data_IF_632238528833
#
_entry.id   IF_632238528833
#
_cell.length_a   1.000
_cell.length_b   1.000
_cell.length_c   1.000
_cell.angle_alpha   90.00
_cell.angle_beta   90.00
_cell.angle_gamma   90.00
#
_symmetry.space_group_name_H-M   'P 1'
#
loop_
_entity.id
_entity.type
_entity.pdbx_description
1 polymer ?
#
# COMPACT_ATOMS: atom_id res chain seq x y z
N UNK A 1 1.36 -10.75 -3.41
CA UNK A 1 2.35 -11.15 -2.31
C UNK A 1 2.65 -10.32 -1.64
N UNK A 2 3.95 -9.70 -1.57
CA UNK A 2 3.80 -8.30 -0.44
C UNK A 2 2.77 -7.51 -0.09
N UNK A 3 1.93 -6.93 -0.36
CA UNK A 3 0.76 -6.40 0.37
C UNK A 3 0.39 -7.45 1.60
N UNK A 4 0.47 -9.00 1.17
CA UNK A 4 -0.19 -9.82 2.09
C UNK A 4 0.66 -9.99 3.07
N UNK A 5 1.80 -10.33 2.97
CA UNK A 5 2.79 -10.31 3.77
C UNK A 5 3.06 -9.21 4.82
N UNK A 6 2.33 -7.82 4.18
CA UNK A 6 2.37 -6.32 5.01
C UNK A 6 1.35 -6.92 6.29
N UNK A 7 0.46 -6.98 5.75
CA UNK A 7 -0.88 -7.09 6.26
C UNK A 7 -0.94 -8.10 7.36
N UNK A 8 -0.09 -9.32 7.40
CA UNK A 8 0.03 -10.31 8.18
C UNK A 8 1.20 -9.79 9.28
N UNK A 9 2.11 -9.00 8.57
CA UNK A 9 3.41 -8.78 9.90
C UNK A 9 2.67 -7.02 10.40
N UNK A 10 1.76 -6.58 10.11
CA UNK A 10 1.51 -5.33 10.63
C UNK A 10 1.46 -5.46 11.86
N UNK A 11 2.23 -3.93 12.81
CA UNK A 11 2.15 -4.05 14.00
C UNK A 11 0.63 -3.50 14.46
N UNK A 12 0.12 -2.69 13.92
CA UNK A 12 -1.64 -2.29 13.88
C UNK A 12 -2.81 -2.54 13.31
N UNK A 13 -3.03 -3.57 13.80
CA UNK A 13 -4.52 -4.46 13.38
C UNK A 13 -5.93 -4.32 14.16
N UNK A 14 -6.15 -2.70 13.89
CA UNK A 14 -7.61 -2.22 15.08
C UNK A 14 -8.96 -3.42 14.50
N UNK A 15 -10.08 -3.48 15.07
CA UNK A 15 -11.46 -4.36 14.59
C UNK A 15 -11.93 -3.69 13.17
N UNK A 16 -12.11 -4.69 12.54
CA UNK A 16 -12.66 -4.06 11.05
C UNK A 16 -13.80 -3.15 11.17
N UNK A 17 -13.49 -2.04 10.02
CA UNK A 17 -14.80 -1.23 10.34
C UNK A 17 -15.41 -0.60 8.81
N UNK A 18 -16.53 -0.59 8.93
CA UNK A 18 -17.22 -0.52 8.06
C UNK A 18 -16.70 1.10 7.27
N UNK A 19 -16.04 1.54 6.07
CA UNK A 19 -15.40 2.52 5.59
C UNK A 19 -16.92 3.42 5.03
N UNK A 20 -16.55 4.92 5.54
CA UNK A 20 -18.12 5.54 4.86
C UNK A 20 -16.85 6.97 4.37
N UNK A 21 -18.27 7.27 3.14
CA UNK A 21 -17.23 8.82 3.14
C UNK A 21 -17.27 10.14 4.25
N UNK A 22 -18.15 9.84 5.40
CA UNK A 22 -18.29 10.45 6.75
C UNK A 22 -16.80 10.36 7.92
N UNK A 23 -16.47 8.96 7.49
CA UNK A 23 -15.22 8.45 8.75
C UNK A 23 -14.10 8.25 8.04
N UNK A 24 -14.15 8.01 7.02
CA UNK A 24 -12.38 7.66 6.32
C UNK A 24 -11.56 8.51 6.61
N UNK A 25 -11.79 9.70 6.69
CA UNK A 25 -10.55 11.12 6.83
C UNK A 25 -10.16 10.48 8.55
N UNK A 26 -11.18 10.28 9.52
CA UNK A 26 -10.90 9.86 10.83
C UNK A 26 -10.18 8.86 11.17
N UNK A 27 -10.73 8.06 10.34
CA UNK A 27 -9.74 6.56 10.23
C UNK A 27 -8.27 6.46 9.40
N UNK A 28 -8.58 7.75 8.91
CA UNK A 28 -6.90 7.87 8.33
C UNK A 28 -6.19 7.94 9.31
N UNK A 29 -6.39 9.68 9.92
CA UNK A 29 -5.56 10.27 11.07
C UNK A 29 -5.54 9.67 11.87
N UNK A 30 -6.27 8.56 12.49
CA UNK A 30 -6.17 7.87 13.97
C UNK A 30 -4.90 6.92 13.33
N UNK A 31 -4.47 6.07 12.03
CA UNK A 31 -3.16 5.22 11.77
C UNK A 31 -2.33 6.46 11.55
N UNK A 32 -2.34 7.40 11.36
CA UNK A 32 -1.37 8.61 11.37
C UNK A 32 -1.12 9.08 12.43
N UNK A 33 -1.49 8.83 13.80
CA UNK A 33 -1.39 9.06 15.14
C UNK A 33 -0.55 8.27 15.80
N UNK A 34 -1.09 6.56 15.32
CA UNK A 34 -0.97 5.67 16.01
C UNK A 34 0.58 5.13 15.36
N UNK A 35 1.13 5.89 14.25
CA UNK A 35 2.31 5.53 13.99
C UNK A 35 3.72 6.94 14.79
N UNK A 36 2.61 7.78 14.81
CA UNK A 36 3.46 9.08 15.34
C UNK A 36 3.75 8.52 16.77
N UNK A 37 3.02 7.96 17.99
CA UNK A 37 2.82 7.33 19.21
C UNK A 37 3.84 6.49 19.18
N UNK A 38 4.56 5.68 18.01
CA UNK A 38 5.16 4.56 18.09
C UNK A 38 6.82 5.69 17.23
N UNK A 39 6.83 6.85 17.22
CA UNK A 39 8.07 7.32 17.08
C UNK A 39 8.41 7.02 15.74
N UNK A 40 7.07 6.80 15.11
CA UNK A 40 7.76 6.19 13.38
C UNK A 40 7.98 7.96 12.30
N UNK A 41 8.92 7.97 11.65
CA UNK A 41 8.93 8.94 10.48
C UNK A 41 8.09 9.79 9.91
N UNK A 42 7.49 10.77 9.92
CA UNK A 42 5.95 11.21 8.84
C UNK A 42 7.11 11.10 7.39
N UNK A 43 8.21 11.26 7.32
CA UNK A 43 8.95 11.14 5.86
C UNK A 43 8.78 9.78 5.50
N UNK A 44 8.49 9.95 3.80
CA UNK A 44 8.32 8.23 3.43
C UNK A 44 7.33 7.16 3.63
N UNK A 45 6.00 7.74 4.08
CA UNK A 45 5.07 7.06 4.25
C UNK A 45 4.26 6.82 3.08
N UNK A 46 3.66 5.77 3.23
CA UNK A 46 2.75 5.56 1.98
C UNK A 46 1.39 4.95 2.59
N UNK A 47 0.13 5.88 2.01
CA UNK A 47 -0.98 5.37 2.42
C UNK A 47 -1.62 4.28 0.57
N UNK A 48 -1.90 3.12 1.00
CA UNK A 48 -2.37 2.30 -0.03
C UNK A 48 -3.40 1.90 0.23
N UNK A 49 -4.52 2.17 -0.86
CA UNK A 49 -5.68 2.45 -1.00
C UNK A 49 -6.80 1.64 -2.18
N UNK A 50 -7.90 0.93 -2.25
CA UNK A 50 -8.35 -0.07 -3.12
C UNK A 50 -9.04 1.56 -4.04
N UNK A 51 -9.45 0.82 -5.21
CA UNK A 51 -10.29 1.72 -6.00
C UNK A 51 -11.17 2.60 -5.15
N UNK A 52 -12.17 1.87 -4.82
CA UNK A 52 -13.41 1.74 -3.96
C UNK A 52 -12.65 2.62 -2.87
N UNK A 53 -12.01 2.67 -2.05
CA UNK A 53 -11.27 3.32 -0.77
C UNK A 53 -11.11 4.84 -1.29
N UNK A 54 -10.80 5.02 -2.35
CA UNK A 54 -9.89 6.06 -2.97
C UNK A 54 -11.52 6.63 -3.64
N UNK A 55 -12.24 6.13 -3.98
CA UNK A 55 -13.58 6.89 -4.60
C UNK A 55 -14.50 7.40 -3.20
N UNK A 56 -14.42 7.06 -1.88
CA UNK A 56 -14.65 7.30 -1.09
C UNK A 56 -14.15 8.44 -0.34
N UNK A 57 -12.70 8.55 -0.27
CA UNK A 57 -12.27 9.92 -0.13
C UNK A 57 -12.16 10.83 -0.97
N UNK A 58 -12.47 10.47 -2.06
CA UNK A 58 -13.09 11.68 -2.80
C UNK A 58 -14.31 12.65 -2.38
N UNK A 59 -15.45 11.79 -1.87
CA UNK A 59 -16.61 12.49 -1.61
C UNK A 59 -16.56 12.62 0.12
N UNK A 60 -15.34 12.82 0.43
CA UNK A 60 -15.18 13.10 1.82
C UNK A 60 -14.85 14.84 1.91
N UNK A 61 -16.04 15.44 2.33
CA UNK A 61 -15.55 16.99 2.51
C UNK A 61 -14.78 17.39 3.05
N UNK A 62 -14.10 16.50 4.19
CA UNK A 62 -13.06 16.70 5.01
C UNK A 62 -11.72 17.10 4.12
N UNK A 63 -11.37 16.33 3.46
CA UNK A 63 -10.32 15.84 2.94
C UNK A 63 -10.88 16.86 1.43
N UNK A 64 -11.72 17.49 1.09
CA UNK A 64 -11.98 18.47 -0.11
C UNK A 64 -11.99 19.80 0.66
N UNK A 65 -12.39 19.69 1.71
CA UNK A 65 -11.90 21.40 2.12
C UNK A 65 -10.68 22.02 2.81
N UNK A 66 -9.71 20.94 2.61
CA UNK A 66 -8.36 21.07 3.29
C UNK A 66 -7.87 21.81 1.73
N UNK A 67 -6.83 22.79 2.17
CA UNK A 67 -6.76 24.11 0.69
C UNK A 67 -6.16 23.44 0.03
N UNK A 68 -4.67 22.88 0.52
CA UNK A 68 -3.77 22.17 -0.62
C UNK A 68 -4.12 21.03 -1.40
N UNK A 69 -5.00 20.06 -0.63
CA UNK A 69 -5.38 18.49 -1.40
C UNK A 69 -6.64 19.33 -2.40
N UNK A 70 -7.50 20.19 -1.80
CA UNK A 70 -8.79 20.48 -2.48
C UNK A 70 -8.71 21.25 -4.11
N UNK A 71 -7.59 21.92 -3.89
CA UNK A 71 -6.59 22.39 -4.99
C UNK A 71 -6.32 21.13 -6.10
N UNK A 72 -5.08 20.52 -5.67
CA UNK A 72 -4.77 19.53 -6.39
C UNK A 72 -5.92 18.43 -6.89
N UNK A 73 -6.79 18.45 -5.96
CA UNK A 73 -7.98 17.21 -6.44
C UNK A 73 -8.96 18.36 -7.51
N UNK A 74 -8.98 19.53 -7.22
CA UNK A 74 -9.54 20.49 -8.39
C UNK A 74 -8.70 20.38 -10.01
N UNK A 75 -7.17 20.87 -9.97
CA UNK A 75 -6.59 20.73 -10.86
C UNK A 75 -6.54 19.54 -11.55
N UNK A 76 -6.09 18.49 -10.77
CA UNK A 76 -5.33 17.37 -11.55
C UNK A 76 -6.51 16.08 -11.03
N UNK A 77 -7.42 16.32 -10.51
CA UNK A 77 -8.23 15.17 -9.71
C UNK A 77 -7.87 13.85 -8.99
N UNK A 78 -6.85 14.26 -8.66
CA UNK A 78 -5.94 13.25 -7.57
C UNK A 78 -5.52 13.72 -6.84
N UNK A 79 -5.83 12.70 -5.52
CA UNK A 79 -5.62 12.61 -4.22
C UNK A 79 -3.89 12.24 -4.19
N UNK A 80 -3.05 13.55 -4.17
CA UNK A 80 -1.35 12.62 -4.37
C UNK A 80 -1.25 12.67 -2.90
N UNK A 81 -0.69 13.32 -1.66
CA UNK A 81 -0.34 13.30 -0.56
C UNK A 81 -2.00 13.27 0.54
N UNK A 82 -1.77 12.54 1.71
CA UNK A 82 -2.72 12.93 2.55
C UNK A 82 -2.16 12.51 3.98
N UNK A 83 -2.01 13.81 4.88
CA UNK A 83 -1.45 14.27 6.10
C UNK A 83 0.21 13.29 6.08
N UNK A 84 0.86 13.65 5.03
CA UNK A 84 2.00 13.73 4.88
C UNK A 84 2.57 12.20 4.02
N UNK A 85 1.68 11.48 4.01
CA UNK A 85 1.60 9.68 3.28
C UNK A 85 1.41 9.85 1.87
N UNK A 86 1.90 9.57 1.15
CA UNK A 86 1.27 9.49 -0.55
C UNK A 86 0.89 8.18 -0.99
N UNK A 87 -0.40 8.73 -1.33
CA UNK A 87 -1.19 7.87 -1.75
C UNK A 87 -1.45 7.27 -3.02
N UNK A 88 -1.22 5.50 -2.97
CA UNK A 88 -0.93 4.75 -3.82
C UNK A 88 -1.81 4.20 -3.79
N UNK A 89 -2.98 4.31 -4.86
CA UNK A 89 -3.92 2.78 -5.22
C UNK A 89 -3.27 1.70 -6.04
N UNK A 90 -4.20 0.16 -5.65
CA UNK A 90 -3.69 -0.58 -5.49
C UNK A 90 -5.21 -1.30 -6.54
N UNK A 91 -4.94 -2.16 -7.26
CA UNK A 91 -6.24 -2.90 -7.55
C UNK A 91 -6.36 -3.95 -6.18
N UNK A 92 -7.67 -3.99 -6.62
CA UNK A 92 -8.06 -5.18 -5.40
C UNK A 92 -8.10 -6.65 -5.73
N UNK A 93 -7.70 -6.78 -7.02
CA UNK A 93 -7.06 -8.41 -6.65
C UNK A 93 -5.88 -8.75 -6.22
N UNK A 94 -4.76 -7.32 -6.45
CA UNK A 94 -3.29 -7.58 -5.90
C UNK A 94 -3.45 -7.22 -4.30
N UNK A 95 -4.37 -7.42 -3.61
CA UNK A 95 -4.76 -6.94 -1.88
C UNK A 95 -5.33 -7.84 -1.39
N UNK A 96 -5.43 -8.50 0.04
CA UNK A 96 -6.45 -9.20 0.51
C UNK A 96 -7.27 -8.86 0.65
N UNK A 97 -8.12 -10.28 1.14
CA UNK A 97 -9.72 -9.62 0.99
C UNK A 97 -9.97 -8.66 2.03
N UNK A 98 -11.07 -8.17 1.83
CA UNK A 98 -11.59 -7.40 2.78
C UNK A 98 -10.38 -6.02 3.43
N UNK A 99 -9.36 -5.86 2.40
CA UNK A 99 -8.56 -5.04 3.03
C UNK A 99 -8.97 -3.34 2.33
N UNK A 100 -9.41 -2.66 3.43
CA UNK A 100 -9.88 -1.54 3.82
C UNK A 100 -8.24 -0.29 3.31
N UNK A 101 -7.55 0.22 3.95
CA UNK A 101 -6.53 0.43 3.68
C UNK A 101 -5.16 0.25 4.56
N UNK A 102 -4.04 0.26 4.19
CA UNK A 102 -2.56 0.65 4.70
C UNK A 102 -1.60 1.66 5.16
N UNK A 103 -1.71 2.28 5.82
CA UNK A 103 -0.62 3.14 6.17
C UNK A 103 0.60 2.39 6.50
N UNK A 104 1.79 2.59 5.70
CA UNK A 104 3.36 2.28 6.51
C UNK A 104 4.24 3.08 5.75
N UNK A 105 5.30 2.86 6.93
CA UNK A 105 6.44 3.33 6.60
C UNK A 105 7.31 2.46 5.72
N UNK A 106 8.27 3.48 4.67
CA UNK A 106 9.00 2.78 3.66
C UNK A 106 10.23 1.04 4.45
N UNK A 107 10.77 1.78 5.91
CA UNK A 107 11.58 0.94 6.14
C UNK A 107 10.90 -0.15 6.98
N UNK A 108 9.61 -0.48 7.18
CA UNK A 108 8.87 -1.58 8.02
C UNK A 108 9.00 -3.17 6.88
N UNK A 109 8.64 -2.66 6.18
CA UNK A 109 9.09 -3.78 4.59
C UNK A 109 10.25 -4.14 3.81
N UNK A 110 10.64 -4.99 3.55
CA UNK A 110 11.46 -5.58 2.88
C UNK A 110 11.19 -6.73 1.42
N UNK A 111 11.54 -6.18 0.12
CA UNK A 111 11.31 -7.25 -0.81
C UNK A 111 12.71 -6.97 -1.28
N UNK A 112 13.40 -7.99 -1.11
CA UNK A 112 14.46 -8.32 -2.11
C UNK A 112 14.36 -9.09 -3.07
N UNK A 113 14.99 -8.81 -4.23
CA UNK A 113 15.62 -9.90 -5.25
C UNK A 113 16.76 -10.60 -5.13
N UNK A 114 16.83 -11.85 -4.78
CA UNK A 114 18.11 -12.40 -4.72
C UNK A 114 18.80 -13.05 -6.11
N UNK A 115 17.47 -13.22 -7.19
CA UNK A 115 18.46 -13.89 -8.57
C UNK A 115 17.65 -13.16 -9.25
N UNK A 116 18.26 -12.91 -10.41
CA UNK A 116 17.43 -12.62 -11.61
C UNK A 116 18.58 -12.87 -12.71
N UNK A 117 18.22 -14.09 -13.35
CA UNK A 117 19.00 -14.98 -14.94
C UNK A 117 17.83 -14.92 -15.70
N UNK A 118 18.89 -14.29 -16.98
CA UNK A 118 18.10 -14.57 -17.98
C UNK A 118 18.95 -15.16 -19.22
N UNK A 119 18.94 -16.34 -19.85
CA UNK A 119 19.48 -17.46 -20.95
C UNK A 119 18.73 -16.88 -22.15
N UNK A 120 19.60 -17.48 -22.98
CA UNK A 120 19.47 -17.20 -24.42
C UNK A 120 19.75 -18.46 -24.66
N UNK A 121 19.02 -19.55 -25.46
CA UNK A 121 19.80 -20.88 -26.01
C UNK A 121 19.50 -20.90 -27.51
N UNK A 122 20.26 -20.89 -28.29
CA UNK A 122 20.23 -21.02 -29.55
C UNK A 122 20.39 -22.20 -30.15
N UNK A 123 19.14 -22.56 -31.02
CA UNK A 123 19.04 -23.86 -31.63
C UNK A 123 19.32 -24.97 -30.36
N UNK A 124 18.08 -24.97 -29.48
CA UNK A 124 18.22 -25.99 -28.79
C UNK A 124 17.68 -27.49 -28.99
N UNK A 125 17.99 -28.32 -28.57
CA UNK A 125 17.35 -30.34 -29.11
C UNK A 125 15.75 -29.82 -29.03
N UNK A 126 15.40 -30.31 -30.23
CA UNK A 126 13.72 -30.47 -30.52
C UNK A 126 13.36 -29.12 -31.28
N UNK A 127 13.83 -27.59 -30.71
CA UNK A 127 13.03 -26.44 -31.18
C UNK A 127 13.87 -25.78 -32.45
N UNK A 128 13.61 -25.62 -33.25
CA UNK A 128 14.24 -24.73 -34.39
C UNK A 128 14.00 -23.46 -34.40
N UNK A 129 14.78 -22.81 -33.56
CA UNK A 129 14.77 -20.90 -33.43
C UNK A 129 15.21 -20.66 -32.04
N UNK A 130 15.00 -19.91 -31.29
CA UNK A 130 15.36 -19.08 -29.94
C UNK A 130 14.97 -19.91 -29.11
N UNK A 131 15.23 -20.33 -27.76
CA UNK A 131 14.39 -20.40 -26.84
C UNK A 131 14.91 -19.14 -25.65
N UNK A 132 14.38 -18.40 -25.19
CA UNK A 132 14.53 -17.58 -23.81
C UNK A 132 14.10 -18.28 -22.60
N UNK A 133 14.96 -17.58 -21.42
CA UNK A 133 14.30 -18.76 -20.19
C UNK A 133 15.28 -17.44 -19.44
N UNK A 134 13.90 -17.42 -18.31
CA UNK A 134 14.18 -16.27 -17.05
C UNK A 134 13.39 -17.16 -15.92
N UNK A 135 14.33 -16.40 -14.52
CA UNK A 135 14.05 -17.00 -13.40
C UNK A 135 14.28 -15.40 -12.73
N UNK A 136 13.76 -15.64 -11.64
CA UNK A 136 13.51 -14.39 -10.61
C UNK A 136 13.05 -15.16 -9.17
N UNK A 137 14.06 -14.95 -8.31
CA UNK A 137 13.73 -15.35 -7.27
C UNK A 137 13.75 -14.61 -6.33
N UNK A 138 12.67 -13.73 -5.61
CA UNK A 138 12.19 -12.76 -4.41
C UNK A 138 11.96 -13.49 -3.35
N UNK A 139 11.28 -12.93 -2.09
CA UNK A 139 10.78 -12.60 -0.81
C UNK A 139 10.36 -11.22 -0.70
N UNK A 140 9.91 -11.23 0.68
CA UNK A 140 9.24 -10.04 1.15
C UNK A 140 9.14 -10.14 2.58
N UNK A 141 9.86 -9.38 3.61
CA UNK A 141 9.28 -9.59 5.14
C UNK A 141 9.04 -8.45 5.63
N UNK A 142 8.18 -8.44 6.80
CA UNK A 142 8.16 -7.80 7.87
C UNK A 142 9.38 -7.40 8.61
N UNK A 143 9.88 -6.68 9.06
CA UNK A 143 11.18 -6.63 10.14
C UNK A 143 10.29 -6.48 11.43
N UNK A 144 10.48 -7.53 12.72
CA UNK A 144 9.93 -7.76 13.94
C UNK A 144 10.18 -6.27 14.40
N UNK A 145 11.06 -5.70 14.97
CA UNK A 145 11.49 -4.51 15.26
C UNK A 145 10.80 -3.37 14.41
N UNK A 146 10.38 -3.18 13.44
CA UNK A 146 9.80 -2.11 12.45
C UNK A 146 8.05 -2.27 12.25
N UNK A 147 7.68 -3.61 12.80
CA UNK A 147 6.39 -3.96 12.51
C UNK A 147 5.38 -2.95 12.77
N UNK A 148 5.64 -2.22 13.96
CA UNK A 148 4.88 -1.17 14.12
C UNK A 148 4.99 0.26 13.47
N UNK A 149 4.93 0.18 12.44
CA UNK A 149 5.68 1.29 10.72
C UNK A 149 4.45 0.49 9.99
N UNK A 150 3.63 -0.30 10.29
CA UNK A 150 2.75 -0.33 9.49
C UNK A 150 1.13 -0.47 10.36
N UNK A 151 0.42 0.04 9.84
CA UNK A 151 -1.13 -0.11 10.23
C UNK A 151 -1.96 -0.03 9.04
N UNK A 152 -2.62 -1.28 9.07
CA UNK A 152 -3.47 -2.24 8.70
C UNK A 152 -5.41 -1.61 8.99
N UNK A 153 -5.90 -1.49 8.30
CA UNK A 153 -7.47 -1.84 8.75
C UNK A 153 -8.32 -2.63 7.79
N UNK A 154 -8.75 -3.54 8.12
CA UNK A 154 -9.91 -4.34 7.61
C UNK A 154 -11.64 -3.53 7.40
N UNK A 155 -12.04 -3.88 6.29
CA UNK A 155 -13.13 -3.45 6.04
C UNK A 155 -14.32 -4.47 7.00
N UNK A 156 -15.41 -4.02 6.84
CA UNK A 156 -16.53 -5.37 7.60
C UNK A 156 -17.41 -5.27 6.39
N UNK A 157 -17.45 -6.75 5.90
CA UNK A 157 -18.25 -6.95 4.28
C UNK A 157 -19.57 -6.67 4.65
#
# INVERSE_FOLDING_TARGET
YVYGVMAVGAGHKPAAVALTKDNIYDEIIKASAALDDDLVPETDRALTVTPATYLLMKKCKDIVMETEIGEEMRIRGVIANLDGAMTIKVAASRLPENFGFMLSHKSACCAPTQLEDYNEHKNPPGINGTLVEGRIVYDAYVFENKKKGIYYQEITA
#
